data_IF_311162044029
#
_entry.id   IF_311162044029
#
_cell.length_a   1.000
_cell.length_b   1.000
_cell.length_c   1.000
_cell.angle_alpha   90.00
_cell.angle_beta   90.00
_cell.angle_gamma   90.00
#
_symmetry.space_group_name_H-M   'P 1'
#
loop_
_entity.id
_entity.type
_entity.pdbx_description
1 polymer ?
#
# COMPACT_ATOMS: atom_id res chain seq x y z
N UNK A 1 4.75 23.13 -10.84
CA UNK A 1 3.17 22.23 -11.30
C UNK A 1 3.06 21.55 -10.39
N UNK A 2 1.85 20.83 -9.86
CA UNK A 2 1.22 19.94 -9.18
C UNK A 2 0.94 18.59 -9.87
N UNK A 3 1.92 17.52 -9.48
CA UNK A 3 1.44 16.46 -10.67
C UNK A 3 0.89 15.55 -9.32
N UNK A 4 -0.42 15.30 -9.93
CA UNK A 4 -1.14 14.90 -9.08
C UNK A 4 -1.02 12.98 -9.39
N UNK A 5 -1.20 12.54 -8.61
CA UNK A 5 -1.15 11.15 -8.35
C UNK A 5 -2.31 10.70 -7.44
N UNK A 6 -2.86 9.65 -7.95
CA UNK A 6 -3.62 8.69 -6.74
C UNK A 6 -3.23 7.83 -6.07
N UNK A 7 -3.29 7.19 -5.30
CA UNK A 7 -3.17 6.25 -3.85
C UNK A 7 -4.30 5.40 -3.55
N UNK A 8 -4.10 4.18 -3.81
CA UNK A 8 -5.40 3.51 -3.33
C UNK A 8 -4.68 2.35 -2.15
N UNK A 9 -5.61 2.57 -0.93
CA UNK A 9 -4.90 1.36 -0.32
C UNK A 9 -6.24 0.54 0.34
N UNK A 10 -6.08 -0.32 0.13
CA UNK A 10 -7.21 -1.23 1.02
C UNK A 10 -6.52 -2.16 2.08
N UNK A 11 -7.01 -2.74 2.38
CA UNK A 11 -6.92 -3.35 4.57
C UNK A 11 -8.41 -4.53 4.69
N UNK A 12 -7.81 -5.59 4.73
CA UNK A 12 -8.74 -6.71 5.44
C UNK A 12 -8.22 -7.27 6.64
N UNK A 13 -9.04 -7.53 7.55
CA UNK A 13 -8.53 -8.19 8.68
C UNK A 13 -9.40 -9.59 8.61
N UNK A 14 -8.48 -10.74 8.92
CA UNK A 14 -9.63 -12.16 9.17
C UNK A 14 -8.94 -12.59 10.16
N UNK A 15 -10.28 -13.26 10.68
CA UNK A 15 -10.28 -13.37 12.53
C UNK A 15 -10.30 -15.03 11.85
N UNK A 16 -9.33 -15.84 12.47
CA UNK A 16 -8.73 -16.93 12.42
C UNK A 16 -8.69 -17.79 13.20
N UNK A 17 -9.91 -17.80 14.06
CA UNK A 17 -10.20 -18.52 15.54
C UNK A 17 -10.37 -20.65 15.23
N UNK A 18 -9.93 -21.19 14.19
CA UNK A 18 -10.06 -22.40 14.39
C UNK A 18 -8.72 -22.71 15.00
N UNK A 19 -7.45 -21.99 14.71
CA UNK A 19 -6.18 -22.42 14.86
C UNK A 19 -5.71 -21.73 16.12
N UNK A 20 -5.35 -22.14 17.52
CA UNK A 20 -4.91 -21.62 18.41
C UNK A 20 -3.72 -20.84 17.97
N UNK A 21 -3.77 -19.97 18.66
CA UNK A 21 -2.29 -19.15 18.52
C UNK A 21 -1.95 -18.08 17.53
N UNK A 22 -2.89 -18.26 16.73
CA UNK A 22 -2.91 -16.99 15.26
C UNK A 22 -4.05 -16.50 15.46
N UNK A 23 -4.50 -15.19 16.38
CA UNK A 23 -6.14 -14.64 16.14
C UNK A 23 -6.49 -14.11 15.43
N UNK A 24 -5.56 -13.35 14.93
CA UNK A 24 -6.51 -12.17 13.56
C UNK A 24 -5.30 -12.20 12.49
N UNK A 25 -5.22 -12.22 11.45
CA UNK A 25 -4.57 -11.79 9.93
C UNK A 25 -5.16 -10.50 9.57
N UNK A 26 -3.95 -9.60 9.91
CA UNK A 26 -4.10 -8.47 8.82
C UNK A 26 -3.50 -8.31 7.53
N UNK A 27 -4.27 -8.35 6.36
CA UNK A 27 -3.69 -8.27 5.06
C UNK A 27 -4.03 -6.59 4.55
N UNK A 28 -2.80 -6.02 3.97
CA UNK A 28 -3.07 -5.37 3.54
C UNK A 28 -2.63 -5.05 2.04
N UNK A 29 -3.32 -4.10 0.96
CA UNK A 29 -2.50 -4.10 -0.72
C UNK A 29 -2.56 -2.39 -0.48
N UNK A 30 -1.93 -1.70 -0.80
CA UNK A 30 -1.17 -0.32 -1.36
C UNK A 30 -0.93 -0.30 -3.00
N UNK A 31 -1.31 0.78 -3.82
CA UNK A 31 -0.97 1.21 -4.73
C UNK A 31 -0.82 2.36 -5.18
N UNK A 32 0.47 2.83 -5.21
CA UNK A 32 0.80 4.49 -5.00
C UNK A 32 1.18 4.61 -6.58
N UNK A 33 0.62 5.94 -6.87
CA UNK A 33 0.67 6.52 -8.28
C UNK A 33 0.25 5.62 -9.32
N UNK A 34 -1.16 5.36 -9.17
CA UNK A 34 -2.04 4.18 -10.10
C UNK A 34 -1.90 4.73 -11.72
N UNK A 35 -1.81 6.14 -11.90
CA UNK A 35 -1.73 6.95 -13.42
C UNK A 35 -0.60 6.66 -13.74
N UNK A 36 0.84 6.01 -12.71
CA UNK A 36 2.09 5.96 -13.39
C UNK A 36 2.29 7.95 -14.00
N UNK A 37 1.73 8.33 -12.84
CA UNK A 37 2.76 10.02 -13.41
C UNK A 37 3.86 10.16 -13.62
N UNK A 38 4.34 10.71 -13.91
CA UNK A 38 6.18 11.61 -13.30
C UNK A 38 6.06 12.20 -12.83
N UNK A 39 6.15 12.15 -11.21
CA UNK A 39 6.83 13.43 -10.10
C UNK A 39 7.86 13.13 -9.46
N UNK A 40 7.56 14.66 -9.19
CA UNK A 40 9.31 15.06 -8.97
C UNK A 40 8.88 16.08 -7.70
N UNK A 41 10.02 15.58 -6.89
CA UNK A 41 9.88 15.99 -5.33
C UNK A 41 10.26 17.17 -5.39
N UNK A 42 10.77 18.16 -4.70
CA UNK A 42 10.88 19.86 -3.79
C UNK A 42 12.86 19.58 -4.13
N UNK A 43 13.35 18.55 -4.51
CA UNK A 43 14.77 18.64 -4.84
C UNK A 43 14.71 18.03 -6.44
N UNK A 44 13.63 17.54 -7.01
CA UNK A 44 13.55 17.47 -8.62
C UNK A 44 14.36 16.22 -8.96
N UNK A 45 14.29 15.56 -7.83
CA UNK A 45 14.78 14.30 -8.37
C UNK A 45 13.35 13.00 -8.38
N UNK A 46 13.08 12.24 -9.06
CA UNK A 46 12.08 10.84 -9.62
C UNK A 46 11.55 10.83 -8.49
N UNK A 47 10.17 10.88 -8.31
CA UNK A 47 9.49 9.97 -7.29
C UNK A 47 9.70 8.33 -8.37
N UNK A 48 9.57 7.16 -7.38
CA UNK A 48 9.02 5.68 -8.14
C UNK A 48 7.21 6.38 -8.82
N UNK A 49 7.67 5.70 -9.96
CA UNK A 49 6.51 5.65 -11.01
C UNK A 49 5.09 4.64 -10.05
N UNK A 50 4.42 3.69 -10.91
CA UNK A 50 3.58 2.98 -9.88
C UNK A 50 3.92 2.16 -9.30
N UNK A 51 3.90 2.36 -7.55
CA UNK A 51 4.34 1.16 -6.56
C UNK A 51 3.02 0.50 -6.20
N UNK A 52 3.83 -1.11 -6.28
CA UNK A 52 2.41 -1.80 -5.36
C UNK A 52 3.59 -2.15 -3.83
N UNK A 53 2.62 -2.51 -3.09
CA UNK A 53 2.89 -2.87 -1.15
C UNK A 53 1.71 -3.91 -1.14
N UNK A 54 2.29 -4.82 -0.70
CA UNK A 54 1.89 -5.84 -0.06
C UNK A 54 2.14 -5.86 1.63
N UNK A 55 1.42 -6.19 2.46
CA UNK A 55 1.55 -6.40 4.04
C UNK A 55 0.59 -7.39 4.42
N UNK A 56 1.66 -8.15 5.00
CA UNK A 56 0.51 -9.32 6.40
C UNK A 56 1.29 -8.92 8.44
N UNK A 57 0.32 -9.03 8.44
CA UNK A 57 0.47 -8.69 9.96
C UNK A 57 0.10 -9.89 10.88
N UNK A 58 0.67 -10.44 11.13
CA UNK A 58 0.08 -11.74 12.58
C UNK A 58 0.01 -11.19 13.61
N UNK A 59 -1.06 -11.37 14.70
CA UNK A 59 -1.18 -11.36 16.00
C UNK A 59 -2.11 -12.33 16.40
#
# INVERSE_FOLDING_TARGET
GSSKSFDFKIRRVFDVSRAGILSRLDASASVKNVTDSAIYDQCGLPQPGRLIQVQFRIR
#
